data_IF_224538873027
#
_entry.id   IF_224538873027
#
_cell.length_a   1.000
_cell.length_b   1.000
_cell.length_c   1.000
_cell.angle_alpha   90.00
_cell.angle_beta   90.00
_cell.angle_gamma   90.00
#
_symmetry.space_group_name_H-M   'P 1'
#
loop_
_entity.id
_entity.type
_entity.pdbx_description
1 polymer ?
#
# COMPACT_ATOMS: atom_id res chain seq x y z
N UNK A 1 -1.31 -10.21 24.64
CA UNK A 1 -1.27 -9.08 24.74
C UNK A 1 -0.01 -8.60 24.70
N UNK A 2 0.78 -8.11 23.58
CA UNK A 2 2.05 -7.65 23.08
C UNK A 2 1.88 -6.01 22.75
N UNK A 3 0.53 -5.45 22.62
CA UNK A 3 0.19 -4.06 22.92
C UNK A 3 0.61 -4.04 20.93
N UNK A 4 0.55 -4.44 20.54
CA UNK A 4 0.27 -4.32 19.16
C UNK A 4 -0.71 -3.44 18.45
N UNK A 5 -0.66 -2.49 18.07
CA UNK A 5 -1.85 -1.97 17.38
C UNK A 5 -2.36 -2.32 15.90
N UNK A 6 -1.78 -2.94 14.99
CA UNK A 6 -2.10 -3.31 14.02
C UNK A 6 -1.28 -4.36 13.52
N UNK A 7 -1.31 -5.05 12.84
CA UNK A 7 -1.29 -6.56 12.20
C UNK A 7 -1.15 -6.29 10.89
N UNK A 8 -0.16 -7.10 10.04
CA UNK A 8 -0.38 -7.29 8.26
C UNK A 8 -0.49 -8.96 8.20
N UNK A 9 -1.77 -9.22 7.39
CA UNK A 9 -1.86 -10.68 6.91
C UNK A 9 -1.49 -10.67 5.79
N UNK A 10 -0.46 -11.19 5.07
CA UNK A 10 -0.01 -11.85 3.48
C UNK A 10 -0.30 -12.98 2.89
N UNK A 11 0.51 -13.96 2.85
CA UNK A 11 0.05 -15.35 2.55
C UNK A 11 -0.94 -15.74 3.05
N UNK A 12 -1.32 -15.37 4.62
CA UNK A 12 -2.64 -16.11 5.23
C UNK A 12 -4.01 -15.31 4.66
N UNK A 13 -3.96 -14.30 4.01
CA UNK A 13 -4.93 -13.54 3.27
C UNK A 13 -5.26 -14.19 2.34
N UNK A 14 -4.18 -14.73 0.84
CA UNK A 14 -4.59 -15.30 0.20
C UNK A 14 -5.46 -16.83 0.09
N UNK A 15 -4.61 -17.46 1.15
CA UNK A 15 -4.81 -18.95 1.31
C UNK A 15 -6.10 -19.07 2.26
N UNK A 16 -6.36 -18.04 3.15
CA UNK A 16 -7.59 -18.05 4.22
C UNK A 16 -8.18 -16.95 4.05
N UNK A 17 -9.28 -16.54 2.66
CA UNK A 17 -9.79 -14.80 3.05
C UNK A 17 -10.65 -15.07 4.40
N UNK A 18 -11.69 -16.29 5.31
CA UNK A 18 -12.28 -16.40 5.85
C UNK A 18 -11.51 -15.65 7.42
N UNK A 19 -10.23 -15.65 7.90
CA UNK A 19 -9.51 -16.07 8.69
C UNK A 19 -9.57 -13.80 8.61
N UNK A 20 -9.21 -13.49 7.25
CA UNK A 20 -9.15 -12.49 7.25
C UNK A 20 -10.70 -11.32 8.11
N UNK A 21 -11.68 -12.01 7.63
CA UNK A 21 -12.93 -11.72 7.58
C UNK A 21 -13.53 -11.99 9.17
N UNK A 22 -12.44 -12.88 9.86
CA UNK A 22 -13.27 -13.36 11.47
C UNK A 22 -11.95 -12.84 11.88
N UNK A 23 -10.91 -12.26 12.10
CA UNK A 23 -10.10 -11.23 12.74
C UNK A 23 -10.63 -9.38 12.82
N UNK A 24 -10.81 -9.60 11.22
CA UNK A 24 -11.82 -8.07 11.40
C UNK A 24 -12.47 -7.72 12.15
N UNK A 25 -13.48 -8.81 12.22
CA UNK A 25 -14.72 -8.54 13.25
C UNK A 25 -14.30 -8.60 14.50
N UNK A 26 -13.52 -9.35 14.74
CA UNK A 26 -13.09 -9.70 16.60
C UNK A 26 -11.98 -8.09 16.56
N UNK A 27 -11.20 -7.71 15.83
CA UNK A 27 -10.33 -6.26 16.13
C UNK A 27 -10.54 -5.52 15.29
N UNK A 28 -11.85 -4.85 14.97
CA UNK A 28 -11.97 -3.65 13.80
C UNK A 28 -10.89 -2.49 13.97
N UNK A 29 -10.80 -2.41 12.76
CA UNK A 29 -9.57 -1.51 12.21
C UNK A 29 -8.32 -1.52 12.50
N UNK A 30 -7.76 -2.78 12.82
CA UNK A 30 -6.47 -3.05 13.22
C UNK A 30 -5.83 -4.35 12.40
N UNK A 31 -6.13 -4.35 11.05
CA UNK A 31 -5.95 -5.69 10.47
C UNK A 31 -6.15 -4.99 9.14
N UNK A 32 -4.52 -4.77 8.74
CA UNK A 32 -4.55 -4.89 7.05
C UNK A 32 -3.92 -6.52 6.48
N UNK A 33 -3.84 -6.01 5.01
CA UNK A 33 -3.44 -7.11 3.94
C UNK A 33 -2.52 -6.18 3.55
N UNK A 34 -1.40 -7.81 3.40
CA UNK A 34 -0.04 -7.48 2.42
C UNK A 34 -0.28 -7.69 1.41
N UNK A 35 -0.28 -7.26 -0.11
CA UNK A 35 -0.31 -8.32 -1.39
C UNK A 35 0.79 -7.89 -2.26
N UNK A 36 1.40 -8.78 -1.61
CA UNK A 36 2.73 -8.61 -2.56
C UNK A 36 2.86 -9.14 -4.26
N UNK A 37 3.45 -8.40 -5.07
CA UNK A 37 2.47 -8.59 -6.68
C UNK A 37 3.49 -8.34 -7.25
N UNK A 38 3.61 -9.10 -8.80
CA UNK A 38 4.49 -9.17 -9.85
C UNK A 38 2.86 -8.87 -10.86
N UNK A 39 3.43 -7.90 -11.80
CA UNK A 39 2.46 -8.05 -13.14
C UNK A 39 1.25 -7.68 -12.84
N UNK A 40 0.95 -7.56 -11.39
CA UNK A 40 -0.43 -7.17 -11.12
C UNK A 40 -1.14 -8.72 -10.62
N UNK A 41 -0.32 -9.22 -10.31
CA UNK A 41 -0.57 -10.96 -9.73
C UNK A 41 -0.25 -11.26 -8.61
N UNK A 42 -1.06 -11.63 -7.37
CA UNK A 42 -0.66 -11.38 -6.40
C UNK A 42 0.45 -13.17 -5.68
N UNK A 43 1.54 -12.69 -5.39
CA UNK A 43 2.51 -13.61 -5.26
C UNK A 43 2.02 -13.95 -3.33
N UNK A 44 2.81 -15.38 -3.25
CA UNK A 44 2.49 -16.25 -1.99
C UNK A 44 3.99 -16.56 -1.50
N UNK A 45 4.16 -16.88 -0.47
CA UNK A 45 4.72 -18.37 0.36
C UNK A 45 6.52 -17.44 -0.17
N UNK A 46 6.25 -16.01 0.44
CA UNK A 46 7.73 -15.13 0.30
C UNK A 46 8.34 -14.90 -0.78
N UNK A 47 7.21 -14.50 -1.93
CA UNK A 47 7.50 -14.37 -3.46
C UNK A 47 7.77 -15.59 -4.34
N UNK A 48 7.64 -17.42 -3.65
CA UNK A 48 8.39 -18.16 -4.68
C UNK A 48 7.07 -18.43 -5.39
N UNK A 49 5.91 -18.71 -4.90
CA UNK A 49 4.56 -18.64 -5.86
C UNK A 49 4.13 -17.59 -6.37
N UNK A 50 3.80 -17.58 -7.28
CA UNK A 50 2.63 -16.66 -8.25
C UNK A 50 1.21 -17.08 -8.33
N UNK A 51 0.11 -16.28 -7.58
CA UNK A 51 -1.08 -16.84 -7.87
C UNK A 51 -1.96 -16.58 -9.54
N UNK A 52 -3.08 -16.88 -9.55
CA UNK A 52 -3.46 -16.25 -10.75
C UNK A 52 -4.71 -15.21 -10.41
N UNK A 53 -4.61 -14.92 -8.73
CA UNK A 53 -5.28 -13.82 -8.25
C UNK A 53 -4.68 -12.29 -8.34
N UNK A 54 -5.65 -11.59 -9.11
CA UNK A 54 -5.21 -9.75 -9.36
C UNK A 54 -5.16 -9.59 -8.01
N UNK A 55 -4.38 -8.59 -7.50
CA UNK A 55 -4.50 -7.66 -6.59
C UNK A 55 -5.89 -6.79 -6.33
N UNK A 56 -6.39 -6.23 -7.72
CA UNK A 56 -7.77 -5.86 -7.65
C UNK A 56 -9.00 -6.72 -6.93
N UNK A 57 -8.88 -8.39 -7.96
CA UNK A 57 -10.14 -8.95 -6.95
C UNK A 57 -10.02 -9.14 -5.80
N UNK A 58 -8.71 -9.40 -5.39
CA UNK A 58 -8.07 -9.87 -4.13
C UNK A 58 -8.72 -8.13 -2.98
N UNK A 59 -8.53 -7.19 -3.74
CA UNK A 59 -8.86 -5.95 -3.18
C UNK A 59 -10.70 -6.38 -2.91
N UNK A 60 -11.23 -6.40 -4.02
CA UNK A 60 -12.83 -6.83 -3.66
C UNK A 60 -13.03 -7.76 -3.29
N UNK A 61 -12.71 -8.37 -2.73
CA UNK A 61 -12.81 -9.87 -1.89
C UNK A 61 -12.91 -9.37 -0.71
N UNK A 62 -11.86 -8.21 -0.37
CA UNK A 62 -12.38 -7.78 1.20
C UNK A 62 -13.14 -6.42 1.40
N UNK A 63 -13.36 -5.96 -0.03
CA UNK A 63 -14.21 -4.70 0.46
C UNK A 63 -15.45 -4.53 1.16
N UNK A 64 -16.20 -5.47 1.86
CA UNK A 64 -16.80 -5.91 3.40
C UNK A 64 -16.24 -5.94 4.06
N UNK A 65 -15.12 -6.66 4.56
CA UNK A 65 -13.89 -7.15 5.45
C UNK A 65 -13.89 -6.37 6.58
N UNK A 66 -14.12 -5.09 6.36
CA UNK A 66 -13.22 -4.27 7.96
C UNK A 66 -11.77 -4.29 7.54
N UNK A 67 -10.93 -5.04 6.56
CA UNK A 67 -9.72 -4.38 6.07
C UNK A 67 -9.38 -3.19 6.81
N UNK A 68 -8.38 -2.43 7.80
CA UNK A 68 -7.93 -0.89 7.48
C UNK A 68 -7.31 -0.51 6.89
N UNK A 69 -6.63 -1.12 5.78
CA UNK A 69 -5.79 -0.79 4.41
C UNK A 69 -4.93 -1.64 3.84
N UNK A 70 -4.76 -1.87 2.54
CA UNK A 70 -3.84 -2.85 1.96
C UNK A 70 -2.63 -2.00 1.81
N UNK A 71 -1.48 -3.08 2.03
CA UNK A 71 -0.06 -2.65 1.70
C UNK A 71 -0.15 -3.52 0.36
N UNK A 72 -0.14 -2.35 -0.74
CA UNK A 72 0.47 -2.98 -1.84
C UNK A 72 2.11 -2.75 -2.58
N UNK A 73 2.79 -4.21 -2.37
CA UNK A 73 4.50 -4.55 -2.78
C UNK A 73 4.68 -4.89 -3.89
N UNK A 74 5.05 -4.08 -5.11
CA UNK A 74 5.85 -4.25 -6.33
C UNK A 74 6.82 -5.20 -6.09
N UNK A 75 6.97 -6.15 -6.24
CA UNK A 75 7.98 -6.95 -5.77
C UNK A 75 9.22 -7.21 -6.46
N UNK A 76 8.94 -6.41 -8.36
CA UNK A 76 10.14 -6.34 -8.66
C UNK A 76 11.15 -5.00 -8.79
N UNK A 77 10.33 -4.03 -8.24
CA UNK A 77 10.65 -2.84 -7.65
C UNK A 77 11.15 -2.54 -6.61
N UNK A 78 11.10 -3.91 -5.22
CA UNK A 78 11.22 -3.81 -4.12
C UNK A 78 12.73 -4.00 -3.90
N UNK A 79 13.45 -2.65 -3.32
CA UNK A 79 14.83 -3.08 -3.04
C UNK A 79 15.47 -2.46 -4.25
N UNK A 80 14.87 -2.24 -5.26
CA UNK A 80 15.58 -1.70 -6.68
C UNK A 80 16.13 -0.74 -6.85
N UNK A 81 15.67 0.30 -5.66
CA UNK A 81 15.79 1.93 -6.09
C UNK A 81 15.29 2.60 -7.71
N UNK A 82 14.60 1.61 -8.24
CA UNK A 82 14.06 2.42 -9.37
C UNK A 82 12.77 3.42 -9.38
N UNK A 83 12.35 3.97 -8.35
CA UNK A 83 10.56 4.52 -8.31
C UNK A 83 9.89 3.53 -7.89
N UNK A 84 8.40 3.99 -7.44
CA UNK A 84 7.36 3.14 -6.83
C UNK A 84 6.63 3.06 -8.28
N UNK A 85 5.99 1.87 -8.59
CA UNK A 85 5.24 1.88 -9.50
C UNK A 85 3.81 2.37 -8.81
N UNK A 86 3.66 3.55 -9.55
CA UNK A 86 2.29 4.47 -9.38
C UNK A 86 0.98 3.74 -10.29
N UNK A 87 1.44 3.68 -11.29
CA UNK A 87 0.35 3.34 -12.61
C UNK A 87 -0.04 2.22 -11.54
N UNK A 88 0.24 1.12 -11.46
CA UNK A 88 -0.60 -0.22 -10.69
C UNK A 88 -0.84 0.18 -8.90
N UNK A 89 -0.31 1.06 -8.45
CA UNK A 89 -1.16 1.60 -7.18
C UNK A 89 -2.18 2.21 -7.59
N UNK A 90 -2.28 2.88 -8.27
CA UNK A 90 -3.32 4.26 -8.31
C UNK A 90 -4.26 3.00 -9.11
N UNK A 91 -3.93 2.65 -10.33
CA UNK A 91 -5.40 1.29 -10.65
C UNK A 91 -5.75 0.79 -9.28
N UNK A 92 -5.07 -0.12 -8.53
CA UNK A 92 -6.04 -0.53 -7.43
C UNK A 92 -6.25 0.39 -5.94
N UNK A 93 -5.80 1.77 -6.24
CA UNK A 93 -6.50 2.49 -5.44
C UNK A 93 -7.82 2.59 -5.68
N UNK A 94 -8.10 3.18 -7.03
CA UNK A 94 -9.46 3.38 -7.78
C UNK A 94 -10.47 2.32 -7.98
N UNK A 95 -10.02 1.03 -7.56
CA UNK A 95 -10.35 -0.18 -8.14
C UNK A 95 -11.21 -0.34 -6.32
N UNK A 96 -11.19 0.13 -5.30
CA UNK A 96 -11.37 -0.19 -3.99
C UNK A 96 -12.01 1.04 -3.04
N UNK A 97 -12.49 0.98 -1.89
CA UNK A 97 -12.71 2.32 -0.97
C UNK A 97 -11.70 1.79 0.10
N UNK A 98 -11.11 1.01 0.58
CA UNK A 98 -9.80 0.40 1.44
C UNK A 98 -8.46 1.21 0.96
N UNK A 99 -8.11 1.67 1.73
CA UNK A 99 -7.07 2.97 2.07
C UNK A 99 -5.71 2.03 1.53
N UNK A 100 -5.33 2.10 0.03
CA UNK A 100 -3.81 1.68 -0.09
C UNK A 100 -2.91 2.34 0.12
N UNK A 101 -1.70 1.92 0.63
CA UNK A 101 -0.27 2.55 0.99
C UNK A 101 0.62 1.34 0.08
N UNK A 102 1.15 2.33 -0.83
CA UNK A 102 2.15 1.85 -2.08
C UNK A 102 3.30 1.71 -1.10
N UNK A 103 3.99 0.52 -1.99
CA UNK A 103 5.31 0.08 -1.09
C UNK A 103 6.22 -1.07 -2.37
N UNK A 104 7.52 -1.25 -2.37
CA UNK A 104 8.40 -1.38 -3.54
C UNK A 104 8.74 -0.18 -4.28
N UNK A 105 10.24 -0.30 -4.15
CA UNK A 105 10.48 0.55 -4.90
C UNK A 105 10.75 2.48 -4.79
N UNK A 106 10.41 2.49 -3.68
CA UNK A 106 10.34 3.87 -3.27
C UNK A 106 11.78 4.43 -3.16
N UNK A 107 12.03 5.76 -3.99
CA UNK A 107 13.43 5.64 -3.88
C UNK A 107 14.27 7.12 -3.58
N UNK A 108 12.95 8.24 -3.36
CA UNK A 108 13.25 9.67 -4.05
C UNK A 108 12.01 10.24 -3.27
N UNK A 109 12.66 11.54 -2.89
CA UNK A 109 10.92 12.73 -2.99
C UNK A 109 10.01 12.48 -3.81
N UNK A 110 10.91 12.65 -5.08
CA UNK A 110 10.11 12.58 -6.17
C UNK A 110 8.90 11.51 -6.57
N UNK A 111 9.12 10.14 -5.76
CA UNK A 111 8.27 9.34 -5.99
C UNK A 111 7.16 9.46 -4.84
N UNK A 112 7.40 9.81 -3.75
CA UNK A 112 6.98 10.42 -2.92
C UNK A 112 5.34 11.21 -3.55
N UNK A 113 6.01 12.50 -4.31
CA UNK A 113 4.82 13.52 -4.53
C UNK A 113 4.43 12.92 -6.03
N UNK A 114 4.94 12.07 -6.56
CA UNK A 114 4.54 11.32 -7.54
C UNK A 114 3.38 10.69 -7.49
N UNK A 115 3.18 9.91 -5.93
CA UNK A 115 2.12 9.02 -5.76
C UNK A 115 0.68 9.84 -5.01
N UNK A 116 1.49 11.09 -4.29
CA UNK A 116 0.69 11.58 -3.22
C UNK A 116 -0.72 12.61 -4.72
N UNK A 117 0.09 13.01 -5.65
CA UNK A 117 -0.40 13.54 -6.75
C UNK A 117 -1.52 13.07 -7.65
N UNK A 118 -1.58 11.61 -7.37
CA UNK A 118 -2.64 10.65 -7.47
C UNK A 118 -4.04 11.10 -7.07
N UNK A 119 -3.76 11.09 -5.60
CA UNK A 119 -5.10 11.69 -4.91
C UNK A 119 -5.59 10.50 -4.13
N UNK A 120 -5.63 9.29 -4.96
CA UNK A 120 -6.21 8.13 -3.92
C UNK A 120 -5.30 7.32 -3.35
N UNK A 121 -4.03 7.60 -3.27
CA UNK A 121 -3.07 6.83 -2.20
C UNK A 121 -2.94 7.21 -0.94
N UNK A 122 -3.41 6.56 0.01
CA UNK A 122 -3.12 6.85 1.34
C UNK A 122 -1.93 7.09 1.81
N UNK A 123 -0.79 6.28 1.43
CA UNK A 123 0.81 6.20 2.00
C UNK A 123 1.39 5.99 1.31
N UNK A 124 2.82 5.64 1.93
CA UNK A 124 3.78 4.93 1.01
C UNK A 124 5.04 4.39 2.49
N UNK A 125 5.50 3.37 2.02
CA UNK A 125 6.19 2.72 3.12
C UNK A 125 7.69 2.93 1.97
N UNK A 126 8.97 3.39 2.67
CA UNK A 126 10.13 3.78 1.99
C UNK A 126 10.84 3.14 3.00
N UNK A 127 11.51 1.90 2.61
CA UNK A 127 12.75 1.07 3.21
C UNK A 127 14.48 1.93 3.29
N UNK A 128 14.31 1.11 1.98
CA UNK A 128 16.06 1.04 2.33
C UNK A 128 16.81 2.91 1.41
N UNK A 129 15.77 3.96 0.92
CA UNK A 129 15.99 5.15 0.47
C UNK A 129 15.99 5.54 2.02
N UNK A 130 15.48 5.69 2.86
CA UNK A 130 15.88 6.59 4.35
C UNK A 130 16.92 5.84 4.92
N UNK A 131 17.15 4.51 5.38
CA UNK A 131 18.51 4.27 6.12
C UNK A 131 19.81 4.43 4.67
N UNK A 132 19.45 4.83 3.05
CA UNK A 132 20.62 5.03 2.58
C UNK A 132 20.65 6.73 2.44
N UNK A 133 20.04 7.40 2.87
CA UNK A 133 20.15 8.88 3.23
C UNK A 133 19.62 9.32 2.41
N UNK A 134 18.98 8.94 1.05
CA UNK A 134 18.47 9.64 -0.16
C UNK A 134 17.01 10.26 -0.18
N UNK A 135 16.07 9.98 1.42
CA UNK A 135 14.93 10.71 1.60
C UNK A 135 15.69 10.64 3.20
N UNK A 136 15.02 12.35 3.17
CA UNK A 136 15.07 12.79 4.67
C UNK A 136 13.37 12.91 4.95
N UNK A 137 13.55 12.09 6.20
CA UNK A 137 12.31 11.92 6.52
C UNK A 137 11.33 13.31 6.80
N UNK A 138 12.01 14.24 7.60
CA UNK A 138 11.53 15.49 8.07
C UNK A 138 10.97 16.11 6.61
N UNK A 139 11.70 16.45 5.62
CA UNK A 139 11.74 17.12 4.29
C UNK A 139 10.37 16.40 3.45
N UNK A 140 10.26 14.99 3.65
CA UNK A 140 9.68 14.61 3.00
C UNK A 140 8.02 14.59 3.47
N UNK A 141 8.17 14.52 4.75
CA UNK A 141 6.90 14.32 5.64
C UNK A 141 6.24 16.48 5.19
N UNK A 142 7.31 17.31 5.15
CA UNK A 142 7.00 18.50 4.65
C UNK A 142 6.78 18.84 3.68
N UNK A 143 7.04 18.40 2.84
CA UNK A 143 6.69 18.07 1.08
C UNK A 143 5.62 18.00 1.23
N UNK A 144 5.15 16.61 1.29
CA UNK A 144 3.85 16.40 1.11
C UNK A 144 2.44 16.74 1.64
N UNK A 145 2.78 17.67 3.44
CA UNK A 145 1.96 18.72 3.67
C UNK A 145 1.95 19.48 2.52
N UNK A 146 2.45 20.50 2.45
CA UNK A 146 2.59 21.75 1.60
C UNK A 146 1.92 21.44 0.16
N UNK A 147 1.95 19.83 -0.22
CA UNK A 147 1.43 19.79 -1.70
C UNK A 147 -0.11 19.26 -1.23
N UNK A 148 -0.26 18.98 -0.60
CA UNK A 148 -2.07 18.76 -0.07
C UNK A 148 -2.47 19.96 0.22
N UNK A 149 -2.29 21.25 0.88
CA UNK A 149 -2.94 22.40 1.22
C UNK A 149 -2.96 22.81 -0.56
N UNK A 150 -2.01 22.89 -1.15
CA UNK A 150 -2.08 23.38 -2.63
C UNK A 150 -3.70 22.80 -3.69
N UNK A 151 -3.63 21.18 -3.10
CA UNK A 151 -4.53 20.84 -4.59
C UNK A 151 -6.19 21.05 -3.30
N UNK A 152 -6.00 21.32 -1.98
CA UNK A 152 -7.55 21.78 -1.14
C UNK A 152 -8.23 22.97 -1.77
N UNK A 153 -6.98 23.84 -2.06
CA UNK A 153 -7.70 25.52 -2.44
C UNK A 153 -8.27 25.68 -3.87
N UNK A 154 -8.25 24.74 -4.51
CA UNK A 154 -8.44 24.72 -6.38
C UNK A 154 -9.73 24.46 -6.80
N UNK A 155 -10.84 24.14 -5.80
CA UNK A 155 -11.98 23.62 -5.90
C UNK A 155 -13.18 24.32 -5.10
N UNK A 156 -13.28 25.90 -5.77
CA UNK A 156 -14.19 26.48 -5.87
C UNK A 156 -14.13 27.94 -6.53
N UNK A 157 -14.90 27.12 -7.28
CA UNK A 157 -15.33 28.32 -8.57
C UNK A 157 -16.71 28.06 -9.59
#
# INVERSE_FOLDING_TARGET
DRGVARVILGTAAVKDPSLVREVCREWPGRVAVGMDARDGLVAVEGWAEQSDITAVSMAEQFADAGVSAIIYTDIDRDGMMGGANVVATAALARATDIPVIASGGVSSLDDLLELQAQGDIAGAISGRALYDGRIDLKQAIKALKTGATEMGEGGSC
#
